data_IF_450521058126
#
_entry.id   IF_450521058126
#
_cell.length_a   1.000
_cell.length_b   1.000
_cell.length_c   1.000
_cell.angle_alpha   90.00
_cell.angle_beta   90.00
_cell.angle_gamma   90.00
#
_symmetry.space_group_name_H-M   'P 1'
#
loop_
_entity.id
_entity.type
_entity.pdbx_description
1 polymer ?
#
# COMPACT_ATOMS: atom_id res chain seq x y z
N UNK A 1 -34.59 -11.65 100.61
CA UNK A 1 -33.49 -12.12 99.46
C UNK A 1 -34.84 -12.87 98.00
N UNK A 2 -34.91 -12.10 97.40
CA UNK A 2 -35.52 -12.47 96.13
C UNK A 2 -35.05 -12.75 95.02
N UNK A 3 -34.81 -13.91 94.66
CA UNK A 3 -33.62 -14.82 93.27
C UNK A 3 -34.89 -14.49 92.46
N UNK A 4 -34.23 -13.81 91.00
CA UNK A 4 -34.91 -13.67 90.27
C UNK A 4 -34.88 -14.83 88.82
N UNK A 5 -35.33 -15.35 88.35
CA UNK A 5 -35.04 -16.65 87.26
C UNK A 5 -34.54 -15.49 86.11
N UNK A 6 -33.14 -16.67 85.80
CA UNK A 6 -32.66 -16.79 84.47
C UNK A 6 -33.74 -16.84 83.36
N UNK A 7 -33.85 -16.00 82.15
CA UNK A 7 -35.05 -15.93 80.97
C UNK A 7 -34.31 -17.23 80.18
N UNK A 8 -34.55 -17.70 79.44
CA UNK A 8 -34.51 -19.08 78.13
C UNK A 8 -33.89 -18.44 77.17
N UNK A 9 -32.83 -19.26 76.77
CA UNK A 9 -31.86 -19.35 75.71
C UNK A 9 -32.73 -19.28 74.35
N UNK A 10 -32.87 -18.68 73.36
CA UNK A 10 -33.44 -18.85 71.85
C UNK A 10 -32.84 -20.07 71.19
N UNK A 11 -34.10 -20.06 70.50
CA UNK A 11 -33.49 -21.39 69.96
C UNK A 11 -32.32 -21.68 68.83
N UNK A 12 -31.87 -22.24 68.60
CA UNK A 12 -30.53 -21.89 67.41
C UNK A 12 -31.43 -22.76 66.36
N UNK A 13 -31.69 -22.01 65.40
CA UNK A 13 -32.18 -22.75 63.98
C UNK A 13 -31.33 -23.50 62.96
N UNK A 14 -31.73 -24.60 62.32
CA UNK A 14 -30.31 -25.71 62.30
C UNK A 14 -30.71 -24.95 60.97
N UNK A 15 -29.33 -24.71 60.64
CA UNK A 15 -29.04 -24.39 59.44
C UNK A 15 -28.39 -25.52 58.34
N UNK A 16 -30.35 -25.96 57.93
CA UNK A 16 -30.21 -27.32 56.82
C UNK A 16 -29.04 -26.97 55.30
N UNK A 17 -28.36 -27.85 55.45
CA UNK A 17 -26.48 -27.65 54.71
C UNK A 17 -26.86 -27.98 53.02
N UNK A 18 -28.10 -27.89 52.77
CA UNK A 18 -27.91 -28.09 51.20
C UNK A 18 -28.20 -26.50 50.40
N UNK A 19 -28.83 -25.59 50.74
CA UNK A 19 -29.22 -24.34 50.31
C UNK A 19 -27.94 -23.38 49.90
N UNK A 20 -26.60 -23.42 50.40
CA UNK A 20 -25.25 -22.80 50.42
C UNK A 20 -24.61 -23.15 49.25
N UNK A 21 -24.64 -24.80 48.53
CA UNK A 21 -24.38 -25.06 47.68
C UNK A 21 -24.71 -24.90 46.43
N UNK A 22 -26.47 -24.40 46.16
CA UNK A 22 -26.80 -23.96 45.00
C UNK A 22 -25.99 -22.53 44.59
N UNK A 23 -25.49 -21.28 44.98
CA UNK A 23 -25.21 -20.55 45.17
C UNK A 23 -23.46 -20.38 44.48
N UNK A 24 -22.90 -20.99 44.66
CA UNK A 24 -21.97 -21.43 43.89
C UNK A 24 -21.89 -22.20 42.45
N UNK A 25 -22.62 -22.83 42.25
CA UNK A 25 -23.37 -23.47 41.35
C UNK A 25 -23.79 -22.63 40.25
N UNK A 26 -24.66 -21.54 40.63
CA UNK A 26 -25.42 -20.39 39.76
C UNK A 26 -24.10 -20.06 39.38
N UNK A 27 -23.70 -19.46 40.40
CA UNK A 27 -22.55 -18.21 40.26
C UNK A 27 -21.43 -19.02 38.52
N UNK A 28 -21.01 -20.09 38.82
CA UNK A 28 -20.31 -20.58 38.18
C UNK A 28 -21.14 -20.75 36.65
N UNK A 29 -22.47 -21.26 36.62
CA UNK A 29 -23.12 -21.21 35.73
C UNK A 29 -23.65 -20.51 34.72
N UNK A 30 -23.58 -19.03 35.16
CA UNK A 30 -23.50 -17.90 35.05
C UNK A 30 -22.09 -17.21 34.31
N UNK A 31 -21.09 -17.47 34.84
CA UNK A 31 -19.63 -17.37 34.48
C UNK A 31 -19.86 -17.65 32.90
N UNK A 32 -19.74 -18.79 32.92
CA UNK A 32 -19.37 -19.79 32.01
C UNK A 32 -20.51 -19.34 30.59
N UNK A 33 -22.17 -19.12 30.59
CA UNK A 33 -22.56 -18.42 30.11
C UNK A 33 -22.10 -17.04 29.61
N UNK A 34 -21.70 -16.03 30.44
CA UNK A 34 -21.29 -14.66 29.89
C UNK A 34 -19.98 -14.67 29.32
N UNK A 35 -18.99 -15.77 29.84
CA UNK A 35 -17.79 -16.00 28.85
C UNK A 35 -17.75 -16.44 27.04
N UNK A 36 -19.27 -17.39 27.13
CA UNK A 36 -19.59 -17.60 25.25
C UNK A 36 -20.07 -16.34 25.14
N UNK A 37 -21.11 -15.72 25.64
CA UNK A 37 -21.63 -14.72 25.30
C UNK A 37 -20.28 -13.23 24.67
N UNK A 38 -19.57 -13.30 25.31
CA UNK A 38 -18.20 -12.50 24.88
C UNK A 38 -17.23 -13.37 24.03
N UNK A 39 -17.68 -14.30 23.47
CA UNK A 39 -16.40 -14.91 22.61
C UNK A 39 -16.93 -13.97 21.64
N UNK A 40 -15.95 -13.26 20.74
CA UNK A 40 -16.20 -12.94 19.34
C UNK A 40 -16.62 -13.89 18.96
N UNK A 41 -17.73 -13.74 17.96
CA UNK A 41 -18.30 -14.18 16.83
C UNK A 41 -17.16 -14.58 15.74
N UNK A 42 -16.87 -15.78 15.26
CA UNK A 42 -15.81 -16.07 14.52
C UNK A 42 -16.89 -15.07 13.14
N UNK A 43 -15.88 -13.89 12.69
CA UNK A 43 -16.37 -12.87 11.57
C UNK A 43 -16.65 -14.09 10.49
N UNK A 44 -17.32 -13.42 9.23
CA UNK A 44 -17.63 -13.97 8.18
C UNK A 44 -16.42 -14.56 7.64
N UNK A 45 -16.17 -15.72 7.34
CA UNK A 45 -14.91 -16.36 5.94
C UNK A 45 -14.11 -14.91 4.95
N UNK A 46 -12.93 -15.12 4.97
CA UNK A 46 -12.52 -13.93 3.74
C UNK A 46 -13.29 -14.05 3.02
N UNK A 47 -13.65 -13.06 2.27
CA UNK A 47 -14.30 -12.74 0.80
C UNK A 47 -12.59 -13.99 0.02
N UNK A 48 -13.58 -14.40 -1.04
CA UNK A 48 -12.78 -15.16 -1.56
C UNK A 48 -12.21 -13.92 -2.25
N UNK A 49 -10.94 -14.30 -3.10
CA UNK A 49 -9.90 -13.62 -3.81
C UNK A 49 -10.96 -12.80 -5.17
N UNK A 50 -10.98 -11.78 -5.33
CA UNK A 50 -11.68 -11.45 -6.63
C UNK A 50 -11.17 -11.67 -7.50
N UNK A 51 -11.94 -12.60 -8.64
CA UNK A 51 -11.28 -12.74 -10.03
C UNK A 51 -10.80 -11.41 -10.39
N UNK A 52 -9.19 -11.52 -11.21
CA UNK A 52 -8.79 -10.92 -11.55
C UNK A 52 -9.61 -10.37 -12.96
N UNK A 53 -9.66 -9.17 -13.32
CA UNK A 53 -10.55 -8.28 -14.06
C UNK A 53 -10.37 -8.67 -15.73
N UNK A 54 -10.92 -8.94 -16.15
CA UNK A 54 -10.90 -8.91 -17.87
C UNK A 54 -10.86 -7.57 -18.81
N UNK A 55 -11.52 -6.32 -17.54
CA UNK A 55 -11.65 -4.98 -18.74
C UNK A 55 -10.19 -4.40 -18.81
N UNK A 56 -10.01 -4.18 -20.60
CA UNK A 56 -8.53 -3.26 -20.46
C UNK A 56 -8.32 -1.98 -19.31
N UNK A 57 -7.05 -1.60 -19.35
CA UNK A 57 -6.94 -0.79 -18.14
C UNK A 57 -6.11 0.51 -18.79
N UNK A 58 -7.13 1.57 -19.14
CA UNK A 58 -6.34 2.95 -19.59
C UNK A 58 -4.80 3.23 -19.06
N UNK A 59 -4.17 2.89 -19.58
CA UNK A 59 -2.66 3.52 -19.07
C UNK A 59 -2.29 4.16 -20.36
N UNK A 60 -0.36 4.83 -20.30
CA UNK A 60 0.51 5.59 -21.23
C UNK A 60 1.68 5.00 -21.37
N UNK A 61 2.15 4.96 -22.67
CA UNK A 61 3.31 4.29 -23.14
C UNK A 61 3.97 5.15 -23.67
N UNK A 62 5.66 5.18 -23.35
CA UNK A 62 5.96 6.31 -23.78
C UNK A 62 7.53 5.54 -24.01
N UNK A 63 8.62 6.19 -24.74
CA UNK A 63 9.79 5.33 -25.26
C UNK A 63 10.67 7.18 -25.51
N UNK A 64 11.93 7.26 -24.72
CA UNK A 64 12.47 8.30 -25.47
C UNK A 64 14.15 7.86 -25.23
N UNK A 65 14.79 8.80 -26.08
CA UNK A 65 16.57 8.49 -26.10
C UNK A 65 17.23 9.70 -24.88
N UNK A 66 17.89 9.42 -24.54
CA UNK A 66 18.33 9.51 -23.03
C UNK A 66 19.91 10.55 -23.67
N UNK A 67 20.33 11.79 -23.41
CA UNK A 67 21.11 12.25 -23.76
C UNK A 67 22.31 12.09 -23.77
N UNK A 68 22.49 10.44 -22.49
CA UNK A 68 23.42 10.01 -21.58
C UNK A 68 24.04 8.86 -23.09
N UNK A 69 23.21 8.50 -23.98
CA UNK A 69 22.92 7.75 -24.67
C UNK A 69 21.67 6.40 -23.75
N UNK A 70 21.04 5.46 -24.13
CA UNK A 70 19.91 4.55 -23.84
C UNK A 70 18.68 5.10 -24.09
N UNK A 71 18.07 4.11 -23.66
CA UNK A 71 16.50 4.37 -23.94
C UNK A 71 15.98 4.30 -22.85
N UNK A 72 15.29 5.48 -22.04
CA UNK A 72 14.07 5.23 -21.14
C UNK A 72 12.32 4.56 -21.77
N UNK A 73 11.81 3.51 -21.55
CA UNK A 73 10.94 3.17 -21.20
C UNK A 73 10.18 3.26 -20.03
N UNK A 74 8.91 3.97 -20.19
CA UNK A 74 7.94 4.40 -19.49
C UNK A 74 6.41 4.22 -19.61
N UNK A 75 6.11 3.40 -18.36
CA UNK A 75 4.58 3.06 -18.50
C UNK A 75 3.86 3.63 -17.24
N UNK A 76 2.85 4.11 -17.59
CA UNK A 76 2.08 4.86 -16.43
C UNK A 76 0.62 4.11 -16.79
N UNK A 77 0.01 3.79 -15.08
CA UNK A 77 -1.05 2.95 -14.99
C UNK A 77 -1.65 3.44 -14.01
N UNK A 78 -3.29 3.14 -13.60
CA UNK A 78 -3.69 3.15 -12.40
C UNK A 78 -2.88 2.37 -11.24
N UNK A 79 -2.69 2.25 -9.72
CA UNK A 79 -2.27 1.79 -8.90
C UNK A 79 -3.55 0.48 -9.18
N UNK A 80 -4.37 0.07 -9.18
CA UNK A 80 -5.68 -0.95 -9.26
C UNK A 80 -6.89 -0.82 -10.33
N UNK A 81 -6.45 -1.53 -11.15
CA UNK A 81 -7.73 -1.86 -12.60
C UNK A 81 -9.13 -1.87 -11.84
N UNK A 82 -9.32 -2.36 -10.57
CA UNK A 82 -10.90 -1.81 -9.94
C UNK A 82 -11.18 -0.67 -9.57
N UNK A 83 -11.82 0.67 -10.08
CA UNK A 83 -11.92 1.89 -10.16
C UNK A 83 -12.58 1.73 -7.84
N UNK A 84 -13.33 1.00 -7.65
CA UNK A 84 -13.83 1.23 -6.27
C UNK A 84 -12.43 0.96 -5.50
N UNK A 85 -11.76 0.14 -6.01
CA UNK A 85 -10.33 0.06 -4.95
C UNK A 85 -9.56 1.09 -4.67
N UNK A 86 -9.17 1.36 -6.31
CA UNK A 86 -8.20 2.64 -6.76
C UNK A 86 -8.76 3.69 -5.75
N UNK A 87 -9.76 4.06 -5.83
CA UNK A 87 -10.57 5.08 -4.99
C UNK A 87 -10.51 5.15 -3.66
N UNK A 88 -11.03 4.10 -2.98
CA UNK A 88 -10.78 3.40 -1.37
C UNK A 88 -9.47 3.49 -0.90
N UNK A 89 -8.33 3.23 -1.81
CA UNK A 89 -6.79 3.48 -1.40
C UNK A 89 -6.30 5.10 -1.54
N UNK A 90 -7.06 6.08 -2.67
CA UNK A 90 -6.67 7.24 -2.87
C UNK A 90 -7.13 7.72 -1.27
N UNK A 91 -9.07 7.33 -1.33
CA UNK A 91 -9.05 8.41 0.00
C UNK A 91 -8.20 7.84 1.32
N UNK A 92 -7.79 6.73 1.73
CA UNK A 92 -7.01 6.37 2.60
C UNK A 92 -5.28 6.93 2.63
N UNK A 93 -4.69 6.97 1.84
CA UNK A 93 -3.69 7.75 1.31
C UNK A 93 -4.00 9.13 1.84
N UNK A 94 -4.42 10.00 1.36
CA UNK A 94 -5.33 11.09 0.84
C UNK A 94 -5.07 11.49 2.53
N UNK A 95 -5.61 10.65 3.40
CA UNK A 95 -6.24 11.33 4.94
C UNK A 95 -4.58 10.98 5.30
N UNK A 96 -4.34 9.79 5.29
CA UNK A 96 -3.28 9.16 6.17
C UNK A 96 -1.57 10.03 6.12
N UNK A 97 -1.34 10.86 4.65
CA UNK A 97 -0.25 11.07 4.58
C UNK A 97 -1.02 12.66 3.98
N UNK A 98 -2.09 13.12 4.32
CA UNK A 98 -1.90 14.87 3.77
C UNK A 98 -1.92 15.16 2.66
N UNK A 99 -1.67 15.04 1.11
CA UNK A 99 -1.59 14.60 -0.11
C UNK A 99 -2.80 15.39 -0.66
N UNK A 100 -3.57 16.07 -0.04
CA UNK A 100 -4.37 16.54 -0.76
C UNK A 100 -5.46 15.66 -1.90
N UNK A 101 -5.92 16.09 -3.17
CA UNK A 101 -6.85 15.76 -3.93
C UNK A 101 -5.58 15.19 -4.92
N UNK A 102 -6.35 13.81 -5.43
CA UNK A 102 -5.35 13.01 -6.12
C UNK A 102 -5.51 11.41 -6.21
N UNK A 103 -5.22 10.68 -7.03
CA UNK A 103 -4.98 9.41 -7.03
C UNK A 103 -3.61 8.70 -6.79
N UNK A 104 -3.44 7.58 -6.70
CA UNK A 104 -2.16 7.08 -6.68
C UNK A 104 -2.22 6.56 -8.45
N UNK A 105 -0.62 6.66 -8.82
CA UNK A 105 -0.76 5.95 -10.31
C UNK A 105 0.77 5.39 -10.04
N UNK A 106 1.01 4.14 -10.86
CA UNK A 106 2.10 3.35 -10.71
C UNK A 106 2.91 3.98 -12.30
N UNK A 107 4.05 4.27 -11.91
CA UNK A 107 4.91 4.66 -12.79
C UNK A 107 6.37 3.46 -13.13
N UNK A 108 5.99 2.80 -14.01
CA UNK A 108 7.42 1.52 -14.16
C UNK A 108 8.47 2.45 -15.25
N UNK A 109 9.75 2.61 -14.99
CA UNK A 109 10.64 3.29 -15.76
C UNK A 109 11.54 2.23 -15.89
N UNK A 110 12.22 1.56 -17.13
CA UNK A 110 13.13 0.66 -17.76
C UNK A 110 14.21 1.55 -18.19
N UNK A 111 15.25 1.36 -18.15
CA UNK A 111 16.35 2.42 -18.36
C UNK A 111 17.11 1.28 -19.11
N UNK A 112 17.69 0.84 -20.15
CA UNK A 112 17.93 0.07 -21.78
C UNK A 112 19.23 1.14 -22.47
N UNK A 113 20.42 0.05 -22.22
CA UNK A 113 21.79 0.27 -22.05
C UNK A 113 21.39 0.03 -24.19
N UNK A 114 22.48 0.98 -24.39
CA UNK A 114 22.58 0.57 -26.35
C UNK A 114 24.04 -0.28 -26.24
N UNK A 115 23.96 -1.12 -26.95
CA UNK A 115 25.15 -1.88 -26.88
C UNK A 115 25.68 -1.25 -28.53
N UNK A 116 26.67 -2.25 -28.90
CA UNK A 116 28.04 -1.45 -29.70
C UNK A 116 27.31 -1.88 -30.98
N UNK A 117 26.41 -2.54 -31.35
CA UNK A 117 25.65 -3.23 -32.18
C UNK A 117 24.23 -2.70 -32.17
N UNK A 118 24.07 -1.50 -31.44
CA UNK A 118 22.94 -0.09 -31.63
C UNK A 118 21.39 -0.89 -31.34
N UNK A 119 21.67 -2.33 -30.91
CA UNK A 119 20.63 -2.45 -30.36
C UNK A 119 20.56 -2.39 -28.91
N UNK A 120 19.29 -2.28 -27.65
CA UNK A 120 18.63 -1.34 -26.63
C UNK A 120 18.38 -3.03 -26.04
N UNK A 121 19.52 -3.35 -25.42
CA UNK A 121 19.41 -4.44 -24.34
C UNK A 121 19.04 -3.89 -22.56
N UNK A 122 18.07 -4.99 -22.04
CA UNK A 122 18.34 -5.13 -20.40
C UNK A 122 19.25 -4.85 -19.17
N UNK A 123 20.41 -5.51 -19.74
CA UNK A 123 21.59 -5.61 -19.05
C UNK A 123 22.78 -5.28 -19.49
N UNK A 124 23.19 -4.13 -18.59
CA UNK A 124 24.83 -3.35 -18.48
C UNK A 124 25.85 -4.29 -18.93
N UNK A 125 25.65 -5.48 -18.81
CA UNK A 125 26.70 -6.25 -18.84
C UNK A 125 27.25 -6.66 -20.32
N UNK A 126 28.83 -5.62 -20.59
CA UNK A 126 29.36 -5.96 -21.44
C UNK A 126 29.04 -4.80 -22.92
N UNK A 127 28.25 -3.85 -22.67
CA UNK A 127 28.59 -2.38 -22.49
C UNK A 127 29.76 -1.53 -22.56
N UNK A 128 30.28 -0.84 -23.66
CA UNK A 128 31.71 -0.10 -23.58
C UNK A 128 31.01 1.04 -23.17
N UNK A 129 30.12 2.06 -22.91
CA UNK A 129 29.32 2.82 -23.20
C UNK A 129 28.99 3.16 -21.67
N UNK A 130 29.55 4.28 -21.16
CA UNK A 130 29.11 4.76 -19.95
C UNK A 130 27.57 5.94 -19.97
N UNK A 131 27.30 4.96 -19.94
CA UNK A 131 25.51 5.31 -19.27
C UNK A 131 25.68 5.76 -17.74
N UNK A 132 25.15 7.50 -17.35
CA UNK A 132 25.47 7.73 -16.04
C UNK A 132 23.70 7.57 -15.73
N UNK A 133 23.45 7.03 -14.60
CA UNK A 133 22.37 6.71 -13.68
C UNK A 133 21.36 8.34 -13.89
N UNK A 134 19.90 7.97 -13.88
CA UNK A 134 19.13 8.42 -13.91
C UNK A 134 18.66 9.05 -13.02
N UNK A 135 18.38 10.57 -11.89
CA UNK A 135 18.11 11.58 -11.58
C UNK A 135 16.30 11.49 -11.82
N UNK A 136 15.57 10.41 -10.68
CA UNK A 136 14.34 10.87 -10.53
C UNK A 136 14.21 11.49 -10.01
N UNK A 137 14.42 12.46 -8.58
CA UNK A 137 13.96 13.10 -7.69
C UNK A 137 12.89 14.45 -7.97
N UNK A 138 12.88 14.89 -9.30
CA UNK A 138 11.96 16.03 -9.99
C UNK A 138 11.03 15.30 -10.63
N UNK A 139 10.52 13.65 -10.56
CA UNK A 139 9.90 13.40 -11.94
C UNK A 139 8.45 13.83 -11.50
N UNK A 140 8.13 14.26 -12.97
CA UNK A 140 6.63 14.78 -12.67
C UNK A 140 6.23 14.31 -14.34
N UNK A 141 4.68 13.74 -14.28
CA UNK A 141 3.79 14.03 -15.54
C UNK A 141 3.47 14.99 -16.18
N UNK A 142 3.12 15.56 -16.93
CA UNK A 142 2.42 16.56 -17.62
C UNK A 142 1.85 16.59 -18.39
N UNK A 143 0.27 17.10 -18.85
CA UNK A 143 -0.06 17.31 -20.01
C UNK A 143 -0.53 18.92 -20.94
N UNK A 144 -1.27 18.51 -21.76
CA UNK A 144 -1.82 20.20 -21.99
C UNK A 144 -2.88 20.88 -20.85
N UNK A 145 -2.96 20.34 -19.74
CA UNK A 145 -3.96 21.15 -18.62
C UNK A 145 -2.83 21.23 -17.62
N UNK A 146 -1.34 21.00 -17.73
CA UNK A 146 -0.16 21.21 -16.84
C UNK A 146 -0.24 20.10 -16.32
N UNK A 147 0.30 19.92 -14.77
CA UNK A 147 0.75 18.80 -14.22
C UNK A 147 -0.09 18.01 -13.85
N UNK A 148 -0.06 17.02 -14.31
CA UNK A 148 -0.97 15.56 -13.53
C UNK A 148 -0.56 15.25 -12.39
N UNK A 149 0.27 14.01 -12.61
CA UNK A 149 0.98 13.66 -11.26
C UNK A 149 2.56 14.04 -11.14
N UNK A 150 2.92 13.65 -9.84
CA UNK A 150 4.40 13.63 -9.67
C UNK A 150 4.57 12.85 -8.55
N UNK A 151 6.25 12.52 -8.52
CA UNK A 151 6.89 11.51 -7.50
C UNK A 151 6.35 12.14 -5.86
N UNK A 152 6.02 11.13 -5.08
CA UNK A 152 6.07 11.30 -3.84
C UNK A 152 7.06 11.49 -3.25
N UNK A 153 7.87 13.01 -2.30
CA UNK A 153 8.77 13.11 -1.16
C UNK A 153 8.77 12.61 -0.27
N UNK A 154 9.16 12.00 0.50
CA UNK A 154 8.99 11.69 1.97
C UNK A 154 9.38 13.27 2.46
N UNK A 155 8.56 13.40 3.92
CA UNK A 155 9.05 14.38 4.57
C UNK A 155 10.78 14.41 5.08
N UNK A 156 10.92 15.94 4.82
CA UNK A 156 12.08 16.32 5.15
C UNK A 156 12.33 15.86 6.99
N UNK A 157 12.85 15.09 7.31
CA UNK A 157 12.51 14.99 9.05
C UNK A 157 13.92 15.04 10.13
N UNK A 158 13.16 15.78 11.08
CA UNK A 158 14.75 16.23 11.95
C UNK A 158 15.28 14.70 12.64
N UNK A 159 16.07 15.18 13.11
CA UNK A 159 16.99 13.78 13.58
C UNK A 159 16.10 13.23 14.87
N UNK A 160 15.98 12.14 15.31
CA UNK A 160 15.58 11.64 15.61
C UNK A 160 13.37 11.06 15.87
N UNK A 161 12.78 11.58 14.78
CA UNK A 161 11.72 11.78 14.31
C UNK A 161 11.48 10.22 13.74
N UNK A 162 10.21 9.55 14.30
CA UNK A 162 9.67 8.34 13.40
C UNK A 162 8.99 8.65 12.16
N UNK A 163 9.55 8.32 11.09
CA UNK A 163 8.78 8.06 9.81
C UNK A 163 7.55 7.14 9.90
N UNK A 164 6.30 6.99 9.42
CA UNK A 164 5.51 6.36 8.64
C UNK A 164 6.13 5.03 7.60
N UNK A 165 6.11 4.13 8.10
CA UNK A 165 6.49 3.22 7.25
C UNK A 165 6.20 3.05 5.85
N UNK A 166 5.11 3.94 5.37
CA UNK A 166 4.24 4.17 4.30
C UNK A 166 4.72 4.69 3.63
N UNK A 167 5.51 5.97 3.98
CA UNK A 167 6.53 6.72 3.46
C UNK A 167 7.71 6.05 2.78
N UNK A 168 8.46 5.23 3.60
CA UNK A 168 9.37 4.17 2.91
C UNK A 168 9.51 3.45 1.82
N UNK A 169 7.71 2.90 1.62
CA UNK A 169 7.38 2.55 0.47
C UNK A 169 7.26 2.98 -0.61
N UNK A 170 6.72 4.34 -0.65
CA UNK A 170 5.86 5.54 -1.50
C UNK A 170 6.98 5.92 -2.10
N UNK A 171 7.85 6.55 -1.30
CA UNK A 171 8.95 7.72 -1.58
C UNK A 171 9.71 7.14 -2.86
N UNK A 172 9.80 7.78 -3.84
CA UNK A 172 10.66 7.63 -5.44
C UNK A 172 11.70 7.42 -4.69
N UNK A 173 12.70 6.20 -5.80
CA UNK A 173 14.32 6.33 -5.53
C UNK A 173 14.54 7.49 -6.36
N UNK A 174 15.76 7.85 -5.97
CA UNK A 174 16.40 8.92 -6.07
C UNK A 174 16.56 8.66 -7.37
N UNK A 175 17.51 7.52 -7.83
CA UNK A 175 18.33 7.29 -9.26
C UNK A 175 17.95 5.81 -9.48
N UNK A 176 17.88 6.00 -11.14
CA UNK A 176 17.79 4.80 -11.58
C UNK A 176 19.03 4.11 -12.27
N UNK A 177 19.68 2.98 -12.59
CA UNK A 177 20.77 3.02 -12.73
C UNK A 177 20.90 2.48 -14.08
N UNK A 178 21.56 2.35 -15.48
CA UNK A 178 21.41 1.76 -16.98
C UNK A 178 21.51 -0.03 -16.66
N UNK A 179 20.50 -0.31 -17.09
CA UNK A 179 19.61 -1.86 -17.23
C UNK A 179 18.48 -2.39 -15.53
N UNK A 180 18.20 -1.56 -15.52
CA UNK A 180 16.94 -1.24 -14.08
C UNK A 180 16.04 -0.74 -14.43
N UNK A 181 15.48 -1.55 -14.44
CA UNK A 181 13.55 -1.38 -14.26
C UNK A 181 13.06 -0.63 -12.39
N UNK A 182 12.79 0.38 -12.22
CA UNK A 182 11.88 0.43 -11.40
C UNK A 182 10.43 0.74 -11.36
N UNK A 183 9.91 0.70 -10.27
CA UNK A 183 8.46 1.01 -9.92
C UNK A 183 8.53 1.83 -9.30
N UNK A 184 7.52 2.79 -9.43
CA UNK A 184 7.48 3.77 -8.10
C UNK A 184 5.56 4.37 -8.35
N UNK A 185 5.01 5.02 -7.18
CA UNK A 185 3.89 5.91 -7.18
C UNK A 185 3.89 7.04 -7.53
N UNK A 186 3.38 7.53 -8.47
CA UNK A 186 2.69 9.05 -8.49
C UNK A 186 1.63 9.54 -7.73
N UNK A 187 1.39 10.67 -7.16
CA UNK A 187 0.04 11.61 -6.57
C UNK A 187 -0.23 12.52 -7.63
N UNK A 188 -1.46 12.21 -7.74
CA UNK A 188 -2.34 13.43 -8.53
C UNK A 188 -3.41 13.21 -9.69
N UNK A 189 -4.15 13.80 -10.52
CA UNK A 189 -4.88 13.32 -11.69
C UNK A 189 -4.32 12.76 -12.83
N UNK A 190 -5.17 12.36 -13.40
CA UNK A 190 -5.36 11.26 -14.48
C UNK A 190 -4.45 12.20 -15.66
N UNK A 191 -3.83 12.03 -16.02
CA UNK A 191 -3.50 12.83 -17.84
C UNK A 191 -4.77 12.68 -18.43
N UNK A 192 -4.61 13.39 -19.46
CA UNK A 192 -5.76 14.01 -20.65
C UNK A 192 -4.94 13.50 -21.57
N UNK A 193 -5.46 12.65 -22.49
CA UNK A 193 -4.67 12.44 -24.10
C UNK A 193 -3.63 12.05 -23.96
N UNK A 194 -2.62 12.89 -24.59
CA UNK A 194 -1.10 12.91 -24.63
C UNK A 194 -0.37 13.81 -23.19
N UNK A 195 0.40 12.87 -22.57
CA UNK A 195 1.11 13.31 -21.61
C UNK A 195 2.82 13.42 -22.03
N UNK A 196 3.64 14.08 -21.05
CA UNK A 196 5.18 13.63 -20.94
C UNK A 196 5.59 13.75 -19.68
N UNK A 197 6.34 12.47 -19.71
CA UNK A 197 7.29 12.46 -18.22
C UNK A 197 8.32 13.32 -18.35
N UNK A 198 8.43 14.21 -17.41
CA UNK A 198 9.39 15.33 -16.99
C UNK A 198 10.39 15.23 -15.77
N UNK A 199 11.62 15.35 -15.91
CA UNK A 199 12.49 15.08 -15.04
C UNK A 199 13.82 15.71 -15.24
N UNK A 200 14.82 15.90 -14.41
CA UNK A 200 16.49 15.99 -14.96
C UNK A 200 16.82 15.24 -16.37
N UNK A 201 16.01 14.66 -17.12
CA UNK A 201 16.40 14.12 -18.26
C UNK A 201 15.41 14.87 -19.62
N UNK A 202 15.76 14.24 -20.56
CA UNK A 202 14.91 14.72 -21.93
C UNK A 202 13.73 14.41 -21.73
N UNK A 203 12.41 15.46 -22.05
CA UNK A 203 11.13 15.13 -21.93
C UNK A 203 10.66 13.67 -22.36
N UNK A 204 10.02 12.24 -21.54
CA UNK A 204 9.39 11.54 -23.08
C UNK A 204 8.30 11.53 -23.03
N UNK A 205 7.59 11.42 -24.19
CA UNK A 205 6.36 11.58 -24.77
C UNK A 205 5.33 10.68 -24.26
N UNK A 206 4.34 10.37 -23.82
CA UNK A 206 3.58 9.06 -22.83
C UNK A 206 2.28 9.15 -23.78
N UNK A 207 1.71 8.17 -24.68
CA UNK A 207 0.61 7.88 -25.37
C UNK A 207 -0.63 6.86 -24.87
N UNK A 208 -1.86 7.67 -24.54
CA UNK A 208 -2.90 6.77 -24.38
C UNK A 208 -2.90 4.88 -24.87
N UNK A 209 -2.89 4.06 -24.14
CA UNK A 209 -3.27 2.99 -24.56
C UNK A 209 -3.70 1.78 -23.68
N UNK A 210 -4.62 1.11 -24.38
CA UNK A 210 -5.56 0.18 -23.57
C UNK A 210 -4.73 -1.14 -23.39
N UNK A 211 -4.20 -1.47 -21.98
CA UNK A 211 -3.38 -2.21 -21.21
C UNK A 211 -3.92 -3.43 -20.96
N UNK A 212 -3.23 -4.87 -21.57
CA UNK A 212 -4.03 -6.22 -20.75
C UNK A 212 -3.77 -5.97 -19.31
N UNK A 213 -4.57 -6.56 -18.54
CA UNK A 213 -5.18 -6.72 -17.01
C UNK A 213 -3.74 -7.06 -16.33
N UNK A 214 -3.44 -8.37 -16.87
CA UNK A 214 -2.09 -8.72 -16.38
C UNK A 214 -1.23 -7.73 -16.37
N UNK A 215 -0.86 -6.72 -17.47
CA UNK A 215 0.09 -5.82 -16.81
C UNK A 215 -0.66 -4.47 -15.85
N UNK A 216 -1.34 -4.95 -15.57
CA UNK A 216 -2.30 -3.36 -14.59
C UNK A 216 -1.97 -4.28 -13.02
N UNK A 217 -1.32 -5.67 -12.75
CA UNK A 217 -1.80 -5.99 -11.60
C UNK A 217 -0.06 -6.39 -11.02
N UNK A 218 0.89 -5.68 -11.50
CA UNK A 218 1.99 -6.24 -11.34
C UNK A 218 2.36 -5.82 -9.94
N UNK A 219 2.94 -6.50 -9.28
CA UNK A 219 3.34 -5.84 -7.56
C UNK A 219 4.30 -4.81 -7.90
N UNK A 220 3.89 -3.93 -6.69
CA UNK A 220 5.36 -2.39 -6.72
C UNK A 220 6.36 -3.06 -6.41
N UNK A 221 6.47 -3.99 -5.42
CA UNK A 221 8.14 -4.75 -4.82
C UNK A 221 8.02 -6.20 -5.35
N UNK A 222 8.99 -6.23 -6.18
CA UNK A 222 9.10 -8.27 -6.61
C UNK A 222 10.33 -8.50 -5.47
N UNK A 223 10.00 -8.88 -4.84
CA UNK A 223 11.01 -9.76 -3.81
C UNK A 223 11.69 -10.62 -5.27
N UNK A 224 12.93 -10.89 -5.35
CA UNK A 224 13.47 -11.20 -6.39
C UNK A 224 14.49 -12.33 -5.04
N UNK A 225 13.49 -14.05 -4.90
CA UNK A 225 14.32 -14.74 -4.02
C UNK A 225 15.29 -14.99 -5.12
N UNK A 226 16.50 -14.48 -4.66
CA UNK A 226 17.80 -15.21 -5.27
C UNK A 226 17.96 -16.41 -4.25
N UNK A 227 17.91 -17.39 -5.45
CA UNK A 227 18.31 -19.00 -4.69
C UNK A 227 19.90 -19.23 -4.97
#
# INVERSE_FOLDING_TARGET
MTSTPNPPLPPRLPFSGPLLLLFPALFFAGAVQYQRAQRPQPGPPPARPEEPSTNPVAGWLGHGVLVAGGQLRARLLPLHNNRERQSFDADSLARRLELGPGEPWRLELRYLVKEPGGQYKDSAEGSSTRSASLDLSDLVVSDATGRAAGALSGPELAAGEVIDPLWSVLAAPTYLQPGETTRLVLWGRAPKGRASLQGSFAAVALFPEDLTPEQGDSPLAELERRE
#
